data_IF_320279698135
#
_entry.id   IF_320279698135
#
_cell.length_a   1.000
_cell.length_b   1.000
_cell.length_c   1.000
_cell.angle_alpha   90.00
_cell.angle_beta   90.00
_cell.angle_gamma   90.00
#
_symmetry.space_group_name_H-M   'P 1'
#
loop_
_entity.id
_entity.type
_entity.pdbx_description
1 polymer ?
#
# COMPACT_ATOMS: atom_id res chain seq x y z
N UNK A 1 -61.59 24.63 -49.06
CA UNK A 1 -61.50 23.69 -49.87
C UNK A 1 -60.23 22.41 -49.84
N UNK A 2 -59.94 21.53 -49.28
CA UNK A 2 -60.64 20.61 -48.58
C UNK A 2 -59.31 19.55 -47.73
N UNK A 3 -60.37 19.67 -46.48
CA UNK A 3 -60.27 18.26 -45.56
C UNK A 3 -59.72 16.79 -45.81
N UNK A 4 -59.14 16.50 -45.39
CA UNK A 4 -59.34 14.85 -45.67
C UNK A 4 -57.82 14.22 -44.20
N UNK A 5 -58.29 14.27 -43.31
CA UNK A 5 -58.53 12.91 -42.61
C UNK A 5 -56.94 12.49 -42.08
N UNK A 6 -57.63 12.39 -40.85
CA UNK A 6 -56.37 11.33 -39.79
C UNK A 6 -56.95 9.85 -39.88
N UNK A 7 -56.42 8.84 -40.05
CA UNK A 7 -56.71 7.79 -38.80
C UNK A 7 -55.51 7.50 -37.65
N UNK A 8 -56.25 7.39 -36.80
CA UNK A 8 -55.67 6.73 -35.03
C UNK A 8 -55.50 5.16 -35.09
N UNK A 9 -54.17 4.82 -34.45
CA UNK A 9 -53.88 3.70 -34.12
C UNK A 9 -53.12 3.62 -33.25
N UNK A 10 -53.22 2.41 -32.45
CA UNK A 10 -52.96 2.52 -31.20
C UNK A 10 -51.94 2.50 -29.97
N UNK A 11 -52.57 2.35 -29.33
CA UNK A 11 -51.25 2.23 -27.55
C UNK A 11 -50.24 1.22 -27.27
N UNK A 12 -48.78 1.29 -27.35
CA UNK A 12 -48.10 0.00 -26.94
C UNK A 12 -47.56 0.41 -26.18
N UNK A 13 -47.97 -0.16 -25.33
CA UNK A 13 -46.68 -0.26 -23.52
C UNK A 13 -45.87 0.14 -23.75
N UNK A 14 -45.03 1.07 -23.01
CA UNK A 14 -43.35 0.60 -22.73
C UNK A 14 -43.35 0.24 -21.45
N UNK A 15 -42.74 -1.10 -21.89
CA UNK A 15 -42.07 -1.89 -20.81
C UNK A 15 -40.66 -1.20 -20.47
N UNK A 16 -40.16 -0.56 -19.16
CA UNK A 16 -39.02 -0.67 -18.65
C UNK A 16 -38.67 -1.55 -18.54
N UNK A 17 -37.30 -1.90 -19.40
CA UNK A 17 -36.29 -3.16 -19.37
C UNK A 17 -35.34 -2.82 -18.12
N UNK A 18 -35.27 -2.96 -17.30
CA UNK A 18 -34.11 -2.65 -15.77
C UNK A 18 -33.07 -3.02 -16.62
N UNK A 19 -32.03 -2.59 -16.80
CA UNK A 19 -30.75 -2.84 -17.27
C UNK A 19 -30.11 -3.39 -16.17
N UNK A 20 -29.83 -4.68 -15.77
CA UNK A 20 -28.85 -5.09 -15.25
C UNK A 20 -27.49 -4.77 -15.53
N UNK A 21 -26.82 -3.42 -14.76
CA UNK A 21 -25.42 -3.27 -15.23
C UNK A 21 -24.67 -4.45 -14.30
N UNK A 22 -24.46 -5.56 -14.49
CA UNK A 22 -22.88 -5.78 -13.16
C UNK A 22 -22.02 -5.66 -14.45
N UNK A 23 -21.15 -4.98 -13.46
CA UNK A 23 -19.61 -4.67 -14.51
C UNK A 23 -19.30 -6.08 -14.80
N UNK A 24 -18.80 -6.82 -15.66
CA UNK A 24 -18.28 -8.07 -16.22
C UNK A 24 -16.72 -7.16 -16.01
N UNK A 25 -15.91 -7.00 -15.19
CA UNK A 25 -14.56 -7.13 -15.11
C UNK A 25 -13.88 -8.02 -15.54
N UNK A 26 -13.13 -8.50 -16.44
CA UNK A 26 -12.69 -9.50 -17.13
C UNK A 26 -11.13 -9.58 -16.41
N UNK A 27 -11.28 -10.59 -15.72
CA UNK A 27 -10.13 -10.60 -14.95
C UNK A 27 -8.83 -11.19 -15.60
N UNK A 28 -7.70 -9.99 -15.86
CA UNK A 28 -6.75 -10.46 -16.49
C UNK A 28 -6.15 -12.46 -15.85
N UNK A 29 -5.71 -13.04 -16.67
CA UNK A 29 -5.70 -14.51 -16.05
C UNK A 29 -4.73 -14.53 -14.95
N UNK A 30 -4.70 -15.36 -13.83
CA UNK A 30 -3.91 -15.82 -12.74
C UNK A 30 -2.45 -15.82 -13.03
N UNK A 31 -1.52 -14.70 -12.93
CA UNK A 31 -0.15 -15.63 -12.34
C UNK A 31 -0.45 -16.99 -11.52
N UNK A 32 0.16 -17.56 -11.67
CA UNK A 32 -0.06 -19.04 -10.63
C UNK A 32 0.47 -18.17 -8.97
N UNK A 33 -0.96 -18.26 -8.51
CA UNK A 33 -0.82 -17.59 -6.82
C UNK A 33 -0.91 -19.27 -6.49
N UNK A 34 0.80 -19.47 -5.78
CA UNK A 34 0.76 -20.17 -4.98
C UNK A 34 0.43 -19.48 -3.67
N UNK A 35 -0.58 -19.43 -3.18
CA UNK A 35 -1.26 -18.84 -2.05
C UNK A 35 -0.38 -19.24 -1.00
N UNK A 36 0.60 -18.60 0.51
CA UNK A 36 0.83 -19.56 1.21
C UNK A 36 -0.26 -20.28 2.24
N UNK A 37 0.14 -21.40 2.03
CA UNK A 37 -0.41 -23.04 2.86
C UNK A 37 -0.28 -22.57 4.07
N UNK A 38 -1.76 -22.16 4.86
CA UNK A 38 -1.69 -21.77 6.31
C UNK A 38 -2.40 -20.61 7.02
N UNK A 39 -2.14 -19.51 6.20
CA UNK A 39 -3.38 -18.57 6.65
C UNK A 39 -4.84 -18.93 6.24
N UNK A 40 -5.57 -19.80 7.01
CA UNK A 40 -6.97 -19.64 7.14
C UNK A 40 -7.80 -18.61 7.17
N UNK A 41 -8.17 -17.75 6.77
CA UNK A 41 -9.43 -16.95 6.87
C UNK A 41 -10.23 -17.05 8.38
N UNK A 42 -10.14 -16.40 9.39
CA UNK A 42 -11.29 -16.50 10.73
C UNK A 42 -12.49 -15.74 9.87
N UNK A 43 -13.70 -16.31 10.00
CA UNK A 43 -14.66 -15.71 8.95
C UNK A 43 -15.13 -14.61 10.12
N UNK A 44 -15.31 -13.93 9.40
CA UNK A 44 -15.67 -12.50 9.96
C UNK A 44 -14.65 -11.25 10.50
N UNK A 45 -13.18 -11.72 11.10
CA UNK A 45 -12.33 -10.82 11.01
C UNK A 45 -12.06 -10.10 10.14
N UNK A 46 -11.61 -8.70 10.15
CA UNK A 46 -11.41 -7.72 9.08
C UNK A 46 -9.31 -8.06 9.22
N UNK A 47 -9.29 -8.08 7.83
CA UNK A 47 -7.60 -8.11 7.09
C UNK A 47 -7.04 -6.87 7.34
N UNK A 48 -6.25 -6.18 8.27
CA UNK A 48 -5.59 -4.80 7.98
C UNK A 48 -4.24 -5.08 7.40
N UNK A 49 -4.31 -4.72 6.72
CA UNK A 49 -2.43 -4.77 5.72
C UNK A 49 -1.51 -3.34 6.81
N UNK A 50 -0.25 -3.11 7.32
CA UNK A 50 0.45 -2.35 7.44
C UNK A 50 1.70 -1.85 6.61
N UNK A 51 1.34 -1.02 5.69
CA UNK A 51 3.12 -0.84 5.62
C UNK A 51 3.48 -0.02 6.09
N UNK A 52 4.42 -0.59 6.67
CA UNK A 52 5.73 0.76 7.62
C UNK A 52 6.38 1.31 6.53
N UNK A 53 6.78 2.35 6.65
CA UNK A 53 8.45 2.94 5.73
C UNK A 53 8.67 4.66 6.06
N UNK A 54 9.66 4.72 5.80
CA UNK A 54 10.25 6.67 5.72
C UNK A 54 9.58 7.19 4.52
N UNK A 55 8.99 6.21 3.44
CA UNK A 55 8.78 7.39 2.29
C UNK A 55 9.01 8.86 2.15
N UNK A 56 10.07 9.14 1.68
CA UNK A 56 10.66 9.83 1.37
C UNK A 56 11.92 9.86 0.01
N UNK A 57 10.76 10.31 -0.80
CA UNK A 57 9.18 9.85 -1.22
C UNK A 57 8.59 9.22 -0.95
N UNK A 58 7.11 8.85 -1.09
CA UNK A 58 6.78 7.46 -1.33
C UNK A 58 6.54 7.84 -3.17
N UNK A 59 6.35 6.25 -3.52
CA UNK A 59 6.88 6.10 -4.91
C UNK A 59 5.88 4.81 -5.03
N UNK A 60 6.07 4.68 -6.45
CA UNK A 60 4.46 3.66 -7.16
C UNK A 60 5.41 2.65 -6.70
N UNK A 61 6.02 2.02 -6.37
CA UNK A 61 6.87 0.55 -5.83
C UNK A 61 6.52 0.26 -4.59
N UNK A 62 6.30 1.13 -4.34
CA UNK A 62 5.41 1.57 -2.64
C UNK A 62 3.54 1.00 -2.77
N UNK A 63 3.50 1.48 -3.67
CA UNK A 63 1.81 1.28 -3.84
C UNK A 63 1.45 0.52 -4.92
N UNK A 64 2.16 -0.11 -5.78
CA UNK A 64 2.06 -1.46 -6.66
C UNK A 64 2.08 -3.23 -5.83
N UNK A 65 3.48 -2.33 -4.54
CA UNK A 65 3.60 -3.50 -3.47
C UNK A 65 2.24 -3.61 -2.61
N UNK A 66 1.63 -2.49 -2.10
CA UNK A 66 0.07 -2.92 -1.46
C UNK A 66 -0.70 -3.19 -2.01
N UNK A 67 -0.79 -3.03 -3.34
CA UNK A 67 -2.11 -3.54 -3.78
C UNK A 67 -1.68 -4.58 -4.38
N UNK A 68 -0.51 -5.23 -4.71
CA UNK A 68 -0.39 -6.92 -4.99
C UNK A 68 -0.47 -7.64 -3.66
N UNK A 69 -0.12 -7.43 -2.54
CA UNK A 69 -0.43 -7.72 -1.38
C UNK A 69 -1.69 -7.86 -0.83
N UNK A 70 -2.55 -6.72 -1.19
CA UNK A 70 -3.79 -6.52 -0.90
C UNK A 70 -4.49 -7.51 -1.41
N UNK A 71 -4.52 -7.89 -2.61
CA UNK A 71 -5.30 -8.78 -3.43
C UNK A 71 -4.66 -9.92 -3.19
N UNK A 72 -3.49 -10.79 -3.14
CA UNK A 72 -3.00 -12.01 -2.58
C UNK A 72 -3.64 -12.00 -1.16
N UNK A 73 -3.80 -11.56 -0.28
CA UNK A 73 -3.49 -12.43 0.70
C UNK A 73 -5.61 -11.40 1.43
N UNK A 74 -6.51 -10.95 0.20
CA UNK A 74 -7.68 -10.75 0.53
C UNK A 74 -7.78 -9.41 2.07
N UNK A 75 -7.05 -8.41 1.85
CA UNK A 75 -6.74 -7.42 2.65
C UNK A 75 -8.04 -6.72 2.57
N UNK A 76 -9.01 -6.59 3.69
CA UNK A 76 -10.22 -5.17 3.37
C UNK A 76 -9.25 -3.47 3.30
N UNK A 77 -8.06 -3.40 4.34
CA UNK A 77 -7.60 -2.71 3.87
C UNK A 77 -5.97 -2.42 3.78
N UNK A 78 -5.38 -1.63 3.64
CA UNK A 78 -3.97 -1.39 4.16
C UNK A 78 -3.65 0.18 4.12
N UNK A 79 -2.99 0.06 5.60
CA UNK A 79 -2.86 1.14 6.71
C UNK A 79 -1.49 1.43 6.31
N UNK A 80 -0.96 2.87 5.57
CA UNK A 80 0.14 3.37 5.44
C UNK A 80 0.50 3.93 6.08
N UNK A 81 1.76 3.87 7.54
CA UNK A 81 2.26 4.44 8.34
C UNK A 81 3.66 5.27 8.12
N UNK A 82 4.02 6.49 7.71
CA UNK A 82 5.41 6.97 7.71
C UNK A 82 5.79 7.20 9.02
N UNK A 83 7.14 6.74 8.97
CA UNK A 83 7.62 6.55 10.50
C UNK A 83 7.67 8.06 10.70
N UNK A 84 7.90 8.36 12.26
CA UNK A 84 8.29 9.50 12.94
C UNK A 84 9.40 10.09 12.70
N UNK A 85 10.56 9.51 13.86
CA UNK A 85 11.80 9.80 13.53
C UNK A 85 12.46 8.41 13.50
N UNK A 86 12.76 8.11 11.41
CA UNK A 86 13.55 6.67 11.24
C UNK A 86 14.97 6.46 12.41
N UNK A 87 15.15 5.65 13.19
CA UNK A 87 15.84 5.48 14.00
C UNK A 87 17.62 4.95 12.91
N UNK A 88 16.87 4.03 12.12
CA UNK A 88 18.08 3.26 10.88
C UNK A 88 18.36 4.49 9.99
N UNK A 89 18.17 5.77 10.12
CA UNK A 89 18.51 6.72 8.64
C UNK A 89 19.11 7.61 9.49
N UNK A 90 19.47 7.90 10.76
CA UNK A 90 20.19 8.53 11.83
C UNK A 90 21.58 9.34 10.96
N UNK A 91 22.24 8.99 10.04
CA UNK A 91 23.27 9.06 8.93
C UNK A 91 22.58 9.96 7.85
N UNK A 92 21.43 10.19 7.56
CA UNK A 92 21.31 11.04 6.59
C UNK A 92 20.30 11.85 7.20
N UNK A 93 20.18 13.23 6.26
CA UNK A 93 19.04 14.09 6.47
C UNK A 93 17.67 13.74 5.73
N UNK A 94 16.86 13.05 6.50
CA UNK A 94 15.55 12.87 5.95
C UNK A 94 14.33 13.97 6.01
N UNK A 95 13.75 14.23 5.24
CA UNK A 95 12.52 15.01 5.13
C UNK A 95 11.04 15.38 6.07
N UNK A 96 11.39 16.37 6.93
CA UNK A 96 10.04 16.50 7.47
C UNK A 96 8.98 15.65 8.06
N UNK A 97 8.62 14.93 9.08
CA UNK A 97 7.66 14.23 9.04
C UNK A 97 6.40 14.30 8.26
N UNK A 98 6.25 15.58 8.76
CA UNK A 98 5.06 16.10 8.18
C UNK A 98 5.01 16.10 6.43
N UNK A 99 5.73 16.58 5.83
CA UNK A 99 6.06 16.52 4.81
C UNK A 99 5.78 15.08 3.75
N UNK A 100 6.66 14.03 4.48
CA UNK A 100 6.52 12.66 4.07
C UNK A 100 5.31 12.27 4.38
N UNK A 101 4.29 12.44 5.17
CA UNK A 101 3.09 11.94 5.79
C UNK A 101 2.07 12.72 4.78
N UNK A 102 2.28 14.02 4.10
CA UNK A 102 1.21 14.77 3.19
C UNK A 102 1.53 14.00 1.90
N UNK A 103 2.87 13.82 1.60
CA UNK A 103 2.44 13.08 0.05
C UNK A 103 2.45 11.29 -0.09
N UNK A 104 2.92 10.93 1.65
CA UNK A 104 1.70 9.45 1.28
C UNK A 104 0.11 9.57 1.32
N UNK A 105 -0.09 10.54 1.70
CA UNK A 105 -1.77 10.76 1.64
C UNK A 105 -2.47 11.80 0.17
N UNK A 106 -1.43 12.17 -0.17
CA UNK A 106 -1.89 12.52 -2.02
C UNK A 106 -1.28 11.37 -3.13
N UNK A 107 -0.41 10.10 -2.32
CA UNK A 107 -0.29 9.27 -3.00
C UNK A 107 -1.36 8.32 -3.08
N UNK A 108 -1.83 8.11 -2.07
CA UNK A 108 -3.15 7.24 -1.75
C UNK A 108 -4.40 7.29 -1.93
N UNK A 109 -4.81 8.46 -1.93
CA UNK A 109 -6.47 8.78 -2.27
C UNK A 109 -6.95 8.78 -2.58
N UNK A 110 -6.75 8.17 -4.06
CA UNK A 110 -7.50 7.82 -5.15
C UNK A 110 -7.90 6.37 -5.37
N UNK A 111 -7.11 5.11 -4.25
CA UNK A 111 -7.30 4.03 -3.64
C UNK A 111 -8.18 3.89 -2.84
N UNK A 112 -9.83 3.62 -2.93
CA UNK A 112 -10.60 3.43 -1.56
C UNK A 112 -9.54 2.21 -0.37
N UNK A 113 -8.98 1.23 -0.88
CA UNK A 113 -8.34 0.59 -0.04
C UNK A 113 -7.48 0.92 0.95
N UNK A 114 -6.67 2.09 0.72
CA UNK A 114 -5.77 2.43 1.14
C UNK A 114 -5.99 3.88 2.28
N UNK A 115 -5.31 4.29 3.01
CA UNK A 115 -5.20 4.62 4.13
C UNK A 115 -4.10 5.63 4.97
N UNK A 116 -4.07 6.42 5.54
CA UNK A 116 -3.02 6.60 6.20
C UNK A 116 -2.80 7.11 7.61
N UNK A 117 -2.04 6.42 8.36
CA UNK A 117 -2.15 6.76 9.78
C UNK A 117 -0.87 7.20 10.45
N UNK A 118 -0.99 8.35 10.88
CA UNK A 118 0.14 9.71 11.81
C UNK A 118 0.41 8.74 13.11
N UNK A 119 -0.11 7.77 13.09
CA UNK A 119 0.17 6.99 14.76
C UNK A 119 1.69 7.12 15.05
N UNK A 120 2.87 7.01 14.35
CA UNK A 120 4.28 6.93 14.71
C UNK A 120 4.95 8.49 14.78
N UNK A 121 4.25 9.40 13.93
CA UNK A 121 4.41 10.56 14.01
C UNK A 121 3.75 11.42 14.87
N UNK A 122 2.57 11.25 15.55
CA UNK A 122 2.14 11.66 16.80
C UNK A 122 2.61 11.05 17.83
N UNK A 123 3.00 9.91 18.21
CA UNK A 123 3.86 9.11 19.05
C UNK A 123 5.02 9.97 19.59
N UNK A 124 5.93 10.34 18.83
CA UNK A 124 7.12 11.15 18.67
C UNK A 124 8.35 10.41 19.32
N UNK A 125 9.42 10.59 19.09
CA UNK A 125 10.88 9.57 19.23
C UNK A 125 10.87 8.89 18.25
N UNK A 126 12.20 8.13 18.52
CA UNK A 126 12.10 6.88 17.73
C UNK A 126 11.40 6.19 17.20
N UNK A 127 10.87 5.53 16.08
CA UNK A 127 9.70 4.31 15.59
C UNK A 127 10.43 3.61 15.42
N UNK A 128 9.82 2.48 15.96
CA UNK A 128 10.01 0.82 16.30
C UNK A 128 8.90 0.09 15.59
N UNK A 129 9.29 -0.97 14.53
CA UNK A 129 7.86 -1.62 14.32
C UNK A 129 7.31 -2.06 15.28
N UNK A 130 7.91 -2.91 16.68
CA UNK A 130 6.68 -3.11 17.11
C UNK A 130 5.80 -2.60 17.89
N UNK A 131 6.24 -1.15 18.57
CA UNK A 131 5.55 0.08 18.85
C UNK A 131 4.03 -0.21 18.25
N UNK A 132 4.55 0.40 16.35
CA UNK A 132 3.42 0.59 15.71
C UNK A 132 2.66 -0.25 15.36
N UNK A 133 2.74 -1.79 15.24
CA UNK A 133 2.30 -2.37 15.98
C UNK A 133 1.24 -2.94 17.59
N UNK A 134 2.10 -2.57 18.30
CA UNK A 134 0.92 -2.43 19.49
C UNK A 134 0.05 -1.75 19.72
N UNK A 135 0.33 -0.18 18.84
CA UNK A 135 -0.71 0.65 18.97
C UNK A 135 -2.21 0.38 17.84
N UNK A 136 -1.28 -0.28 16.94
CA UNK A 136 -2.21 -0.26 15.64
C UNK A 136 -3.55 -1.79 16.62
N UNK A 137 -2.65 -3.20 16.76
CA UNK A 137 -3.34 -3.64 17.57
C UNK A 137 -4.71 -3.19 18.65
N UNK A 138 -4.06 -2.50 19.58
CA UNK A 138 -5.17 -1.68 20.51
C UNK A 138 -5.84 -1.13 19.84
N UNK A 139 -6.31 -0.13 18.97
CA UNK A 139 -6.87 0.15 18.01
C UNK A 139 -7.61 -0.22 17.24
N UNK A 140 -7.48 -1.80 16.83
CA UNK A 140 -8.12 -2.68 15.80
C UNK A 140 -7.96 -3.97 16.81
N UNK A 141 -8.32 -4.01 17.77
CA UNK A 141 -8.26 -5.31 18.61
C UNK A 141 -8.82 -6.79 17.89
N UNK A 142 -10.17 -6.86 17.07
CA UNK A 142 -10.64 -7.74 16.58
C UNK A 142 -10.17 -8.00 14.72
N UNK A 143 -9.39 -7.02 14.43
CA UNK A 143 -8.61 -7.22 12.83
C UNK A 143 -7.43 -8.52 12.68
N UNK A 144 -7.38 -9.14 12.11
CA UNK A 144 -5.92 -9.57 12.01
C UNK A 144 -4.93 -8.65 10.96
N UNK A 145 -3.71 -8.45 11.89
CA UNK A 145 -2.65 -7.47 10.90
C UNK A 145 -1.47 -8.13 10.24
N UNK A 146 -1.37 -7.38 9.10
CA UNK A 146 0.04 -8.15 7.97
C UNK A 146 0.77 -7.00 7.62
N UNK A 147 2.18 -7.03 8.09
CA UNK A 147 2.80 -6.31 7.74
C UNK A 147 3.91 -6.51 6.89
N UNK A 148 3.33 -5.29 6.19
CA UNK A 148 4.17 -5.39 4.62
C UNK A 148 5.76 -4.96 4.78
N UNK A 149 7.05 -5.91 3.97
CA UNK A 149 7.95 -4.63 3.94
C UNK A 149 8.59 -5.98 3.15
N UNK A 150 10.28 -4.79 2.57
CA UNK A 150 10.42 -5.28 1.44
C UNK A 150 11.41 -6.63 2.15
N UNK A 151 11.56 -7.40 1.00
CA UNK A 151 12.27 -8.76 1.45
C UNK A 151 13.45 -8.88 1.89
N UNK A 152 14.34 -7.64 1.48
CA UNK A 152 15.79 -7.22 2.28
C UNK A 152 15.54 -6.69 3.60
N UNK A 153 14.62 -5.94 4.01
CA UNK A 153 14.59 -5.34 5.86
C UNK A 153 13.68 -6.51 6.30
N UNK A 154 12.74 -7.56 6.04
CA UNK A 154 12.50 -9.07 6.43
C UNK A 154 13.39 -10.01 6.85
N UNK A 155 14.45 -10.08 5.88
CA UNK A 155 15.61 -10.66 6.79
C UNK A 155 16.78 -10.33 7.45
N UNK A 156 16.12 -9.26 7.77
CA UNK A 156 16.54 -8.55 9.22
C UNK A 156 15.84 -8.37 10.33
N UNK A 157 14.48 -8.84 10.39
CA UNK A 157 13.70 -8.84 11.28
C UNK A 157 13.78 -9.21 12.60
N UNK A 158 14.98 -10.47 13.04
CA UNK A 158 15.62 -10.95 14.28
C UNK A 158 16.33 -10.10 14.87
N UNK A 159 17.15 -8.97 14.12
CA UNK A 159 17.53 -7.89 14.83
C UNK A 159 16.91 -6.55 15.17
N UNK A 160 15.42 -6.68 14.56
CA UNK A 160 14.66 -5.53 15.06
C UNK A 160 14.11 -5.88 16.72
N UNK A 161 13.80 -4.70 17.29
CA UNK A 161 13.73 -4.73 18.81
C UNK A 161 12.57 -5.57 18.83
N UNK A 162 12.05 -5.94 19.99
CA UNK A 162 11.33 -7.09 20.25
C UNK A 162 11.06 -7.70 19.32
N UNK A 163 12.30 -8.19 18.70
CA UNK A 163 11.32 -8.98 17.40
C UNK A 163 10.77 -10.44 17.94
N UNK A 164 10.50 -11.36 18.39
CA UNK A 164 9.91 -12.12 19.04
C UNK A 164 8.20 -11.88 19.21
N UNK A 165 8.25 -10.69 20.02
CA UNK A 165 6.80 -9.97 20.25
C UNK A 165 6.48 -9.46 18.79
N UNK A 166 6.61 -9.15 17.77
CA UNK A 166 6.22 -8.93 16.05
C UNK A 166 5.41 -9.96 15.92
N UNK A 167 5.84 -11.20 15.93
CA UNK A 167 5.34 -12.19 15.07
C UNK A 167 3.90 -12.28 15.83
N UNK A 168 3.44 -12.59 17.25
CA UNK A 168 2.91 -12.50 17.65
C UNK A 168 1.69 -11.27 17.25
N UNK A 169 2.03 -10.51 17.27
CA UNK A 169 1.45 -9.00 16.76
C UNK A 169 0.75 -8.79 15.53
N UNK A 170 1.72 -9.95 14.85
CA UNK A 170 0.89 -9.68 12.57
C UNK A 170 1.57 -10.60 12.07
N UNK A 171 0.96 -11.24 11.09
CA UNK A 171 1.89 -11.56 9.77
C UNK A 171 2.60 -10.47 9.07
N UNK A 172 3.62 -11.47 8.67
CA UNK A 172 4.96 -10.16 8.19
C UNK A 172 4.94 -11.21 6.71
N UNK A 173 4.85 -9.78 5.53
CA UNK A 173 4.87 -10.44 4.44
C UNK A 173 6.02 -9.74 3.55
N UNK A 174 7.06 -10.63 3.35
CA UNK A 174 8.03 -10.15 2.53
C UNK A 174 8.13 -10.00 1.26
N UNK A 175 8.09 -8.48 0.55
CA UNK A 175 7.80 -8.34 -1.06
C UNK A 175 9.13 -8.09 -2.00
N UNK A 176 9.19 -9.05 -2.36
CA UNK A 176 10.19 -9.34 -3.36
C UNK A 176 10.27 -8.68 -4.88
N UNK A 177 10.72 -8.37 -5.63
CA UNK A 177 10.88 -9.04 -7.32
C UNK A 177 11.23 -9.91 -7.89
N UNK A 178 10.81 -9.48 -8.73
CA UNK A 178 10.91 -10.88 -10.25
C UNK A 178 12.31 -11.28 -10.24
N UNK A 179 13.46 -12.23 -9.97
CA UNK A 179 14.88 -12.85 -10.32
C UNK A 179 15.81 -12.47 -8.69
N UNK A 180 14.38 -11.75 -7.51
CA UNK A 180 15.19 -12.03 -6.22
C UNK A 180 14.65 -13.23 -5.63
N UNK A 181 15.91 -14.40 -5.13
CA UNK A 181 15.21 -15.32 -4.11
C UNK A 181 15.67 -15.06 -2.81
N UNK A 182 14.95 -14.90 -1.67
CA UNK A 182 14.64 -14.77 -0.22
C UNK A 182 14.71 -16.29 0.28
N UNK A 183 16.01 -16.67 0.88
CA UNK A 183 15.62 -18.00 2.05
C UNK A 183 15.00 -17.11 2.77
N UNK A 184 13.99 -17.93 3.54
CA UNK A 184 13.33 -17.61 4.96
C UNK A 184 14.03 -18.81 5.74
N UNK A 185 15.22 -19.01 6.40
CA UNK A 185 15.87 -19.22 6.46
C UNK A 185 15.87 -18.57 7.93
N UNK A 186 15.80 -19.48 8.77
CA UNK A 186 15.53 -18.93 10.35
C UNK A 186 14.46 -17.87 10.57
N UNK A 187 13.46 -17.73 9.72
CA UNK A 187 12.49 -17.15 10.10
C UNK A 187 11.48 -17.99 10.58
N UNK A 188 10.34 -17.96 11.88
CA UNK A 188 9.23 -18.57 12.48
C UNK A 188 8.33 -18.93 10.97
N UNK A 189 8.11 -19.86 11.31
CA UNK A 189 7.34 -21.34 10.39
C UNK A 189 5.83 -20.67 10.30
N UNK A 190 4.75 -20.15 9.51
CA UNK A 190 3.24 -19.28 9.80
C UNK A 190 3.54 -18.23 9.90
N UNK A 191 4.39 -17.67 10.23
CA UNK A 191 4.56 -16.15 10.99
C UNK A 191 4.76 -15.10 9.83
N UNK A 192 5.63 -15.74 8.72
CA UNK A 192 5.83 -14.87 7.40
C UNK A 192 5.72 -15.23 6.29
N UNK A 193 5.19 -14.47 5.52
CA UNK A 193 5.39 -14.75 3.62
C UNK A 193 5.82 -14.22 2.59
N UNK A 194 6.62 -14.68 1.80
CA UNK A 194 7.21 -14.07 0.47
C UNK A 194 6.55 -13.96 -0.51
N UNK A 195 6.37 -12.81 -1.20
CA UNK A 195 5.64 -12.40 -2.33
C UNK A 195 6.23 -12.19 -3.07
N UNK A 196 6.47 -12.66 -4.53
CA UNK A 196 6.84 -11.79 -5.67
C UNK A 196 5.95 -10.82 -6.23
N UNK A 197 6.05 -10.08 -6.47
CA UNK A 197 5.07 -8.56 -7.46
C UNK A 197 5.84 -7.97 -8.36
N UNK A 198 4.85 -7.40 -9.15
CA UNK A 198 5.45 -7.01 -10.41
C UNK A 198 6.31 -5.79 -10.10
N UNK A 199 7.32 -6.02 -9.43
CA UNK A 199 7.82 -4.89 -8.66
C UNK A 199 8.77 -3.73 -9.76
N UNK A 200 8.45 -2.62 -9.91
CA UNK A 200 9.19 -1.31 -11.07
C UNK A 200 10.45 -1.24 -9.45
N UNK A 201 11.64 -1.55 -10.01
CA UNK A 201 12.86 -0.69 -10.29
C UNK A 201 13.21 0.42 -9.56
N UNK A 202 12.14 1.22 -8.54
CA UNK A 202 12.00 2.24 -8.62
C UNK A 202 12.85 2.44 -6.45
N UNK A 203 13.66 3.59 -6.51
CA UNK A 203 12.97 3.60 -4.69
C UNK A 203 13.71 5.03 -4.47
N UNK A 204 13.44 5.21 -3.57
CA UNK A 204 13.25 6.46 -2.84
C UNK A 204 14.71 7.06 -3.10
N UNK A 205 15.85 6.73 -3.05
CA UNK A 205 17.06 7.23 -3.49
C UNK A 205 17.20 7.89 -4.46
N UNK A 206 16.80 6.81 -5.27
CA UNK A 206 17.29 7.34 -6.72
C UNK A 206 16.31 8.82 -7.02
N UNK A 207 14.83 8.71 -6.63
CA UNK A 207 13.77 10.02 -6.45
C UNK A 207 14.68 10.98 -6.28
N UNK A 208 15.08 10.83 -4.94
CA UNK A 208 15.78 12.35 -4.49
C UNK A 208 17.02 12.53 -4.90
N UNK A 209 17.97 11.99 -5.61
CA UNK A 209 18.79 12.27 -6.56
C UNK A 209 18.53 12.57 -8.14
N UNK A 210 17.28 12.03 -8.30
CA UNK A 210 17.22 12.78 -10.06
C UNK A 210 16.51 14.31 -9.34
N UNK A 211 15.42 14.65 -8.45
CA UNK A 211 15.43 15.66 -8.22
C UNK A 211 16.25 16.59 -7.50
N UNK A 212 17.40 16.28 -7.25
CA UNK A 212 19.15 17.49 -6.75
C UNK A 212 19.59 17.48 -8.14
N UNK A 213 19.52 16.87 -9.12
CA UNK A 213 19.93 17.24 -10.39
C UNK A 213 19.09 18.04 -11.18
N UNK A 214 17.73 18.24 -11.05
CA UNK A 214 17.46 18.60 -11.59
C UNK A 214 16.37 18.02 -13.01
N UNK A 215 16.50 16.57 -12.70
CA UNK A 215 16.02 15.69 -13.77
C UNK A 215 14.21 15.03 -13.14
N UNK A 216 13.47 14.49 -13.84
CA UNK A 216 12.81 14.43 -13.72
C UNK A 216 12.04 13.00 -12.99
N UNK A 217 10.83 13.30 -12.22
CA UNK A 217 10.32 11.97 -11.34
C UNK A 217 9.09 11.66 -11.39
N UNK A 218 8.19 12.16 -13.21
CA UNK A 218 7.00 11.94 -13.58
C UNK A 218 7.02 10.45 -13.62
N UNK A 219 5.63 9.50 -13.24
CA UNK A 219 6.11 8.29 -13.01
C UNK A 219 6.66 7.03 -12.14
N UNK A 220 7.79 8.02 -11.79
CA UNK A 220 8.47 7.36 -10.58
C UNK A 220 7.64 7.26 -9.52
N UNK A 221 6.86 8.41 -8.63
CA UNK A 221 6.27 8.97 -7.95
C UNK A 221 4.65 9.30 -8.69
N UNK A 222 3.45 9.26 -7.86
CA UNK A 222 2.26 9.92 -8.18
C UNK A 222 2.68 11.34 -8.54
N UNK A 223 2.00 12.01 -9.26
CA UNK A 223 1.83 13.04 -10.13
C UNK A 223 1.32 14.29 -9.25
N UNK A 224 0.47 13.79 -8.05
CA UNK A 224 0.44 14.91 -7.06
C UNK A 224 1.72 15.03 -5.74
N UNK A 225 2.16 13.92 -5.86
CA UNK A 225 3.61 13.84 -5.40
C UNK A 225 4.54 14.60 -5.69
N UNK A 226 5.22 14.45 -7.15
CA UNK A 226 5.82 15.36 -7.82
C UNK A 226 5.42 16.85 -7.84
N UNK A 227 3.99 17.46 -7.80
CA UNK A 227 3.49 18.71 -7.42
C UNK A 227 3.93 19.05 -6.35
N UNK A 228 3.77 18.20 -5.07
CA UNK A 228 4.33 18.62 -3.76
C UNK A 228 5.96 19.18 -3.87
N UNK A 229 6.75 18.04 -4.02
CA UNK A 229 8.04 18.25 -4.13
C UNK A 229 8.51 19.56 -4.93
N UNK A 230 7.79 19.72 -5.76
CA UNK A 230 7.80 20.68 -6.51
C UNK A 230 7.83 22.31 -5.78
N UNK A 231 6.26 22.14 -5.39
CA UNK A 231 5.65 23.28 -4.37
C UNK A 231 6.69 23.37 -3.13
N UNK A 232 7.27 22.34 -2.73
CA UNK A 232 8.30 22.80 -0.94
C UNK A 232 9.74 23.02 -1.37
N UNK A 233 9.72 22.97 -2.56
CA UNK A 233 11.47 22.70 -3.03
C UNK A 233 12.05 21.17 -2.30
N UNK A 234 11.01 20.05 -2.51
CA UNK A 234 11.94 19.02 -1.73
C UNK A 234 13.38 18.63 -2.38
N UNK A 235 14.46 17.83 -2.01
CA UNK A 235 15.39 17.10 -2.44
C UNK A 235 16.43 17.99 -3.29
N UNK A 236 16.19 19.56 -3.04
CA UNK A 236 16.79 20.63 -3.85
C UNK A 236 18.07 20.96 -3.12
N UNK A 237 19.60 20.65 -3.07
CA UNK A 237 20.70 21.39 -3.08
C UNK A 237 20.81 20.31 -1.87
N UNK A 238 21.05 19.32 -1.73
CA UNK A 238 21.69 18.44 -0.83
C UNK A 238 23.03 17.77 -1.83
#
# INVERSE_FOLDING_TARGET
MGEQDMPTGPAHGTARGERDRTPTGRALGPYPVTGPAGTTAVPGRRRLGVMGGTFDPIHHGHLVAASEVAAQFRLDEVVFVPTGQPWQKSHRTVSAAEDRYLMTVVATVENPQFSVSRIDIDRGGPTYTVDTLRDLRALNPESELFFITGADALAQILTWRDSEELFSLAHFIGVTRPGHHLTDAGLPKGGVSLVEVPALAISSTDCRARVAKGDPVWYLVPDGVVRYIDKRQLYRGE
#
